data_IF_596330149546
#
_entry.id   IF_596330149546
#
_cell.length_a   1.000
_cell.length_b   1.000
_cell.length_c   1.000
_cell.angle_alpha   90.00
_cell.angle_beta   90.00
_cell.angle_gamma   90.00
#
_symmetry.space_group_name_H-M   'P 1'
#
loop_
_entity.id
_entity.type
_entity.pdbx_description
1 polymer ?
#
# COMPACT_ATOMS: atom_id res chain seq x y z
N UNK A 1 -1.25 -7.65 -11.35
CA UNK A 1 -0.41 -7.19 -12.56
C UNK A 1 0.28 -5.98 -12.04
N UNK A 2 -1.12 -5.05 -11.21
CA UNK A 2 -0.32 -3.77 -10.77
C UNK A 2 0.77 -3.89 -10.10
N UNK A 3 0.65 -5.39 -9.15
CA UNK A 3 1.48 -5.32 -8.19
C UNK A 3 2.92 -5.65 -8.77
N UNK A 4 3.18 -6.14 -9.85
CA UNK A 4 4.17 -6.58 -10.63
C UNK A 4 5.07 -4.89 -10.95
N UNK A 5 4.07 -3.85 -10.79
CA UNK A 5 5.35 -3.03 -10.83
C UNK A 5 5.84 -2.47 -9.10
N UNK A 6 5.05 -3.00 -8.05
CA UNK A 6 5.67 -2.60 -6.74
C UNK A 6 6.46 -3.48 -6.18
N UNK A 7 7.48 -3.74 -6.53
CA UNK A 7 8.38 -4.61 -5.47
C UNK A 7 8.37 -4.68 -4.33
N UNK A 8 8.09 -2.89 -3.56
CA UNK A 8 7.60 -3.04 -2.63
C UNK A 8 6.31 -3.71 -2.02
N UNK A 9 5.53 -4.28 -2.87
CA UNK A 9 3.80 -4.94 -2.33
C UNK A 9 3.99 -6.35 -2.63
N UNK A 10 3.85 -7.20 -1.86
CA UNK A 10 3.63 -8.07 -2.02
C UNK A 10 2.04 -8.59 -1.66
N UNK A 11 1.30 -9.82 -3.18
CA UNK A 11 -0.02 -10.41 -2.49
C UNK A 11 0.48 -11.98 -2.47
N UNK A 12 -0.41 -12.36 -1.22
CA UNK A 12 -0.14 -13.97 -1.19
C UNK A 12 -1.18 -14.56 -1.14
N UNK A 13 -2.00 -15.08 -1.34
CA UNK A 13 -2.88 -15.77 -1.30
C UNK A 13 -3.47 -16.13 0.01
N UNK A 14 -2.21 -17.09 0.62
CA UNK A 14 -2.02 -17.94 1.57
C UNK A 14 -2.15 -16.87 3.03
N UNK A 15 -1.43 -15.41 3.02
CA UNK A 15 -1.22 -14.90 3.87
C UNK A 15 -2.28 -13.52 3.58
N UNK A 16 -2.88 -13.61 4.97
CA UNK A 16 -4.39 -12.66 4.83
C UNK A 16 -5.07 -12.49 3.92
N UNK A 17 -5.42 -13.51 3.28
CA UNK A 17 -6.41 -13.87 2.06
C UNK A 17 -6.33 -13.06 0.81
N UNK A 18 -5.05 -12.88 1.07
CA UNK A 18 -4.46 -12.49 -0.47
C UNK A 18 -4.56 -10.58 -0.50
N UNK A 19 -4.62 -10.10 0.90
CA UNK A 19 -4.35 -8.64 0.78
C UNK A 19 -3.09 -7.86 0.52
N UNK A 20 -2.83 -7.56 -0.16
CA UNK A 20 -1.58 -6.81 -0.51
C UNK A 20 -1.18 -6.09 0.83
N UNK A 21 0.28 -6.03 1.41
CA UNK A 21 1.01 -5.76 2.19
C UNK A 21 2.22 -5.35 1.70
N UNK A 22 2.98 -5.07 2.62
CA UNK A 22 4.00 -4.13 2.52
C UNK A 22 5.09 -5.42 2.63
N UNK A 23 6.06 -5.44 1.73
CA UNK A 23 7.35 -6.51 1.37
C UNK A 23 7.24 -6.89 3.06
N UNK A 24 7.77 -8.35 2.77
CA UNK A 24 8.37 -8.62 4.50
C UNK A 24 7.90 -8.51 5.52
N UNK A 25 6.63 -8.08 5.49
CA UNK A 25 5.58 -7.96 6.68
C UNK A 25 4.46 -8.74 6.46
N UNK A 26 3.67 -8.16 7.44
CA UNK A 26 2.33 -8.46 7.67
C UNK A 26 1.39 -7.36 7.54
N UNK A 27 2.00 -6.33 7.09
CA UNK A 27 1.20 -4.91 7.52
C UNK A 27 0.65 -4.41 6.22
N UNK A 28 -0.93 -4.65 5.93
CA UNK A 28 -1.32 -4.51 5.12
C UNK A 28 -1.44 -2.63 4.83
N UNK A 29 -1.49 -2.49 3.12
CA UNK A 29 -1.68 -1.29 2.39
C UNK A 29 -2.71 -0.50 3.20
N UNK A 30 -3.41 -1.30 3.36
CA UNK A 30 -4.91 -0.95 3.91
C UNK A 30 -4.61 -0.04 5.32
N UNK A 31 -3.84 -0.77 6.04
CA UNK A 31 -3.61 -0.02 7.15
C UNK A 31 -2.84 1.10 7.10
N UNK A 32 -1.83 1.32 6.01
CA UNK A 32 -0.98 2.22 6.05
C UNK A 32 -1.91 3.69 5.62
N UNK A 33 -3.03 3.37 4.62
CA UNK A 33 -3.77 4.66 4.11
C UNK A 33 -4.89 4.50 5.44
N UNK A 34 -5.18 3.98 6.63
CA UNK A 34 -6.38 4.04 7.36
C UNK A 34 -5.18 5.11 8.27
N UNK A 35 -4.39 4.94 8.61
CA UNK A 35 -3.22 5.75 9.53
C UNK A 35 -3.16 7.17 9.23
N UNK A 36 -3.06 7.21 7.49
CA UNK A 36 -2.87 8.62 6.72
C UNK A 36 -4.26 9.15 7.19
N UNK A 37 -5.54 8.44 6.97
CA UNK A 37 -6.76 9.00 7.54
C UNK A 37 -6.60 9.21 8.44
N UNK A 38 -6.20 8.96 9.67
CA UNK A 38 -5.86 9.80 11.21
C UNK A 38 -5.06 10.50 11.34
N UNK A 39 -4.44 11.04 10.20
CA UNK A 39 -3.91 12.28 10.46
C UNK A 39 -2.53 11.66 11.01
N UNK A 40 -1.86 10.68 10.84
CA UNK A 40 -0.44 10.16 11.18
C UNK A 40 0.22 10.75 9.94
N UNK A 41 1.58 11.36 10.65
CA UNK A 41 2.50 11.26 9.75
C UNK A 41 3.41 10.42 9.07
N UNK A 42 4.31 10.53 8.10
CA UNK A 42 5.03 9.51 7.40
C UNK A 42 5.82 9.20 9.03
N UNK A 43 6.29 10.30 9.30
CA UNK A 43 7.41 9.96 10.31
C UNK A 43 7.07 9.03 11.44
N UNK A 44 6.17 9.46 11.91
CA UNK A 44 4.75 8.71 12.87
C UNK A 44 4.55 7.10 12.54
N UNK A 45 4.35 6.77 11.43
CA UNK A 45 4.19 5.26 10.48
C UNK A 45 5.03 4.70 10.95
N UNK A 46 6.23 5.33 10.05
CA UNK A 46 7.69 4.68 10.09
C UNK A 46 8.14 4.37 11.31
N UNK A 47 7.89 4.89 12.09
CA UNK A 47 8.19 4.96 13.50
C UNK A 47 7.98 3.38 14.74
N UNK A 48 6.27 3.78 14.01
CA UNK A 48 5.57 2.56 14.81
C UNK A 48 5.20 1.36 14.17
N UNK A 49 5.67 1.34 13.18
CA UNK A 49 5.55 -0.17 12.22
C UNK A 49 6.62 -0.38 11.56
N UNK A 50 8.08 0.50 12.10
CA UNK A 50 9.46 0.31 11.66
C UNK A 50 9.57 -0.15 9.85
N UNK A 51 9.03 1.00 9.12
CA UNK A 51 8.84 1.06 8.13
C UNK A 51 9.79 2.32 7.17
N UNK A 52 10.24 2.02 5.98
CA UNK A 52 10.69 3.03 5.75
C UNK A 52 9.75 3.95 4.89
N UNK A 53 10.06 5.87 4.93
CA UNK A 53 9.43 6.53 3.66
C UNK A 53 9.16 6.17 2.48
N UNK A 54 9.65 5.27 1.79
CA UNK A 54 10.02 4.61 0.72
C UNK A 54 8.67 3.55 0.67
N UNK A 55 8.52 2.66 2.03
CA UNK A 55 7.34 1.90 2.00
C UNK A 55 6.10 2.51 1.86
N UNK A 56 5.84 3.90 2.46
CA UNK A 56 4.89 4.36 2.63
C UNK A 56 5.09 4.79 1.12
N UNK A 57 5.78 5.42 0.79
CA UNK A 57 5.05 6.07 -0.60
C UNK A 57 4.48 5.16 -1.63
N UNK A 58 5.26 3.96 -1.23
CA UNK A 58 5.20 3.01 -2.77
C UNK A 58 3.75 2.46 -1.92
N UNK A 59 2.96 1.75 -0.80
CA UNK A 59 2.16 1.98 -0.65
C UNK A 59 0.91 2.83 -1.21
N UNK A 60 1.15 4.64 -1.37
CA UNK A 60 0.36 4.79 -1.93
C UNK A 60 -0.15 4.76 -3.31
N UNK A 61 1.13 4.87 -3.73
CA UNK A 61 0.92 4.75 -5.05
C UNK A 61 0.41 3.62 -5.66
N UNK A 62 0.64 2.28 -5.15
CA UNK A 62 -0.05 1.16 -5.42
C UNK A 62 -1.50 1.32 -4.76
N UNK A 63 -1.80 2.14 -4.15
CA UNK A 63 -3.30 2.81 -3.97
C UNK A 63 -3.82 3.12 -5.51
N UNK A 64 -3.18 4.26 -5.40
CA UNK A 64 -3.77 5.78 -6.36
C UNK A 64 -3.69 4.50 -8.03
N UNK A 65 -3.05 3.76 -8.25
CA UNK A 65 -2.60 3.18 -9.51
C UNK A 65 -4.03 2.10 -9.49
N UNK A 66 -4.40 1.41 -8.52
CA UNK A 66 -5.40 0.70 -8.70
C UNK A 66 -6.55 1.60 -8.68
N UNK A 67 -6.93 2.33 -7.51
CA UNK A 67 -8.37 3.12 -8.22
C UNK A 67 -8.44 4.31 -9.66
N UNK A 68 -7.07 4.50 -10.12
CA UNK A 68 -7.34 5.04 -11.33
C UNK A 68 -7.22 4.36 -12.36
N UNK A 69 -7.14 2.81 -12.54
CA UNK A 69 -7.31 2.43 -13.55
C UNK A 69 -8.89 2.23 -14.07
N UNK A 70 -9.78 1.98 -13.05
CA UNK A 70 -11.06 2.16 -13.64
C UNK A 70 -11.53 3.58 -14.01
N UNK A 71 -10.67 4.53 -13.57
CA UNK A 71 -11.46 5.67 -13.40
C UNK A 71 -10.81 6.35 -15.22
N UNK A 72 -9.65 6.36 -15.27
CA UNK A 72 -9.44 6.23 -16.84
C UNK A 72 -9.95 5.84 -17.67
N UNK A 73 -10.07 4.39 -17.38
CA UNK A 73 -11.28 3.90 -18.12
C UNK A 73 -12.35 4.71 -18.58
N UNK A 74 -12.83 5.21 -17.50
CA UNK A 74 -14.59 5.48 -17.66
C UNK A 74 -14.50 6.60 -18.04
N UNK A 75 -13.24 7.57 -18.28
CA UNK A 75 -13.06 8.87 -18.67
C UNK A 75 -12.70 9.13 -20.35
N UNK A 76 -12.30 7.73 -20.57
CA UNK A 76 -12.26 7.62 -22.17
C UNK A 76 -13.39 7.16 -22.80
#
# INVERSE_FOLDING_TARGET
KVAKKFTQIQIDEKKLGGMPVIKNTRIPVSLIIACLKDEMTFQEICEEYKLTKEDIEKAMEYVIEILDVPYQEGLE
#
